data_IF_259197419022
#
_entry.id   IF_259197419022
#
_cell.length_a   1.000
_cell.length_b   1.000
_cell.length_c   1.000
_cell.angle_alpha   90.00
_cell.angle_beta   90.00
_cell.angle_gamma   90.00
#
_symmetry.space_group_name_H-M   'P 1'
#
loop_
_entity.id
_entity.type
_entity.pdbx_description
1 polymer ?
#
# COMPACT_ATOMS: atom_id res chain seq x y z
N UNK A 1 -10.73 16.58 -2.06
CA UNK A 1 -10.14 16.74 -1.09
C UNK A 1 -10.66 16.32 0.54
N UNK A 2 -11.84 17.04 0.62
CA UNK A 2 -12.75 16.84 1.72
C UNK A 2 -13.64 15.66 2.25
N UNK A 3 -13.51 14.69 1.47
CA UNK A 3 -14.36 13.38 1.51
C UNK A 3 -13.58 12.23 2.19
N UNK A 4 -12.52 12.11 2.02
CA UNK A 4 -11.45 11.13 2.57
C UNK A 4 -10.97 11.89 3.81
N UNK A 5 -11.14 10.83 5.11
CA UNK A 5 -10.81 11.11 6.52
C UNK A 5 -9.78 10.02 6.36
N UNK A 6 -9.61 9.24 6.03
CA UNK A 6 -9.26 7.80 6.42
C UNK A 6 -8.77 6.86 4.99
N UNK A 7 -7.37 6.67 4.87
CA UNK A 7 -6.89 5.35 3.89
C UNK A 7 -6.52 4.22 4.50
N UNK A 8 -6.54 3.32 3.74
CA UNK A 8 -5.78 2.11 4.09
C UNK A 8 -5.27 1.54 2.90
N UNK A 9 -3.91 1.19 3.46
CA UNK A 9 -3.00 0.53 2.29
C UNK A 9 -2.11 -0.93 2.59
N UNK A 10 -2.86 -1.67 1.53
CA UNK A 10 -2.55 -2.84 0.90
C UNK A 10 -2.19 -2.91 -0.30
N UNK A 11 -1.92 -4.22 -0.47
CA UNK A 11 -1.37 -4.05 -1.91
C UNK A 11 -2.11 -5.92 -2.32
N UNK A 12 -2.35 -6.18 -3.80
CA UNK A 12 -2.31 -6.99 -4.17
C UNK A 12 -1.82 -7.85 -5.75
N UNK A 13 -2.24 -9.01 -6.13
CA UNK A 13 -2.11 -8.99 -7.46
C UNK A 13 -2.99 -10.23 -7.69
N UNK A 14 -3.15 -10.18 -9.31
CA UNK A 14 -4.46 -11.25 -10.42
C UNK A 14 -3.89 -12.58 -9.63
N UNK A 15 -4.09 -13.55 -9.49
CA UNK A 15 -4.45 -14.92 -9.52
C UNK A 15 -4.24 -15.45 -10.61
N UNK A 16 -3.19 -16.32 -11.46
CA UNK A 16 -2.66 -16.59 -12.96
C UNK A 16 -4.18 -17.32 -13.56
N UNK A 17 -4.76 -17.72 -12.79
CA UNK A 17 -6.44 -18.97 -13.20
C UNK A 17 -7.24 -17.80 -13.43
N UNK A 18 -7.10 -16.32 -12.72
CA UNK A 18 -8.24 -15.49 -13.09
C UNK A 18 -8.84 -15.59 -12.32
N UNK A 19 -9.30 -16.15 -11.22
CA UNK A 19 -9.82 -16.54 -10.16
C UNK A 19 -10.29 -15.69 -8.51
N UNK A 20 -9.58 -14.21 -9.39
CA UNK A 20 -9.62 -13.06 -8.86
C UNK A 20 -7.90 -12.74 -8.19
N UNK A 21 -7.80 -12.22 -6.56
CA UNK A 21 -6.78 -11.48 -6.42
C UNK A 21 -6.09 -12.71 -5.18
N UNK A 22 -4.98 -12.07 -4.78
CA UNK A 22 -4.14 -12.48 -3.71
C UNK A 22 -3.28 -11.81 -2.75
N UNK A 23 -3.42 -11.16 -2.05
CA UNK A 23 -2.40 -10.00 -0.82
C UNK A 23 -0.76 -10.62 -1.31
N UNK A 24 -0.54 -9.04 -1.41
CA UNK A 24 1.25 -9.35 -1.47
C UNK A 24 1.42 -7.86 -0.66
N UNK A 25 2.71 -7.63 -0.42
CA UNK A 25 3.20 -7.05 0.19
C UNK A 25 3.50 -5.78 -0.59
N UNK A 26 2.96 -4.77 0.22
CA UNK A 26 3.43 -3.33 -0.45
C UNK A 26 4.31 -3.05 -1.91
N UNK A 27 4.24 -2.79 -2.62
CA UNK A 27 5.16 -2.07 -3.79
C UNK A 27 5.92 -3.65 -4.46
N UNK A 28 4.77 -4.63 -4.32
CA UNK A 28 5.17 -6.18 -5.33
C UNK A 28 3.75 -6.41 -5.34
N UNK A 29 2.48 -5.91 -5.52
CA UNK A 29 1.04 -5.99 -6.54
C UNK A 29 0.78 -5.56 -7.42
N UNK A 30 -0.37 -5.15 -8.01
CA UNK A 30 -0.55 -3.92 -8.78
C UNK A 30 -1.15 -3.06 -8.46
N UNK A 31 -1.44 -2.54 -7.38
CA UNK A 31 -1.66 -1.11 -7.24
C UNK A 31 -0.52 -0.42 -7.06
N UNK A 32 -0.72 0.99 -8.04
CA UNK A 32 0.07 2.31 -8.09
C UNK A 32 -0.12 3.06 -6.98
N UNK A 33 0.61 2.54 -6.14
CA UNK A 33 0.33 3.33 -5.00
C UNK A 33 1.56 4.45 -4.56
N UNK A 34 2.37 4.66 -5.47
CA UNK A 34 3.21 5.91 -5.52
C UNK A 34 2.59 6.64 -6.01
N UNK A 35 1.80 6.62 -7.43
CA UNK A 35 0.15 7.92 -8.16
C UNK A 35 -0.74 7.82 -7.15
N UNK A 36 -1.05 7.34 -6.40
CA UNK A 36 -1.89 7.49 -5.16
C UNK A 36 -0.83 8.69 -4.05
N UNK A 37 -0.42 8.11 -3.82
CA UNK A 37 0.36 9.67 -2.98
C UNK A 37 0.53 10.32 -3.35
N UNK A 38 1.23 10.56 -4.63
CA UNK A 38 1.46 11.57 -5.17
C UNK A 38 -0.34 12.33 -6.02
N UNK A 39 -1.06 11.61 -5.69
CA UNK A 39 -2.63 12.13 -5.76
C UNK A 39 -3.16 12.97 -4.72
N UNK A 40 -2.88 11.92 -3.66
CA UNK A 40 -2.50 12.91 -2.01
C UNK A 40 -2.00 13.85 -1.64
N UNK A 41 -0.91 14.12 -2.29
CA UNK A 41 -0.05 15.01 -2.13
C UNK A 41 -0.31 16.05 -2.50
N UNK A 42 -0.38 16.08 -4.40
CA UNK A 42 -1.16 17.06 -4.90
C UNK A 42 -2.55 17.57 -4.90
N UNK A 43 -3.63 17.11 -4.02
CA UNK A 43 -4.76 17.44 -3.68
C UNK A 43 -4.74 17.90 -2.50
N UNK A 44 -3.91 17.65 -1.48
CA UNK A 44 -3.27 18.52 -0.08
C UNK A 44 -3.86 17.61 0.85
N UNK A 45 -4.20 16.48 0.69
CA UNK A 45 -4.47 15.27 1.64
C UNK A 45 -3.22 15.53 2.86
N UNK A 46 -3.85 15.53 4.30
CA UNK A 46 -2.79 15.84 5.33
C UNK A 46 -3.40 14.82 6.73
N UNK A 47 -4.44 13.78 6.18
CA UNK A 47 -4.72 12.62 6.97
C UNK A 47 -4.08 12.01 7.82
N UNK A 48 -3.56 10.69 8.32
CA UNK A 48 -2.99 9.76 8.15
C UNK A 48 -3.38 8.35 7.22
N UNK A 49 -2.68 8.18 6.90
CA UNK A 49 -2.92 6.67 5.91
C UNK A 49 -2.43 5.38 7.17
N UNK A 50 -2.92 4.10 6.63
CA UNK A 50 -2.72 3.22 7.84
C UNK A 50 -2.29 1.81 6.85
N UNK A 51 -0.86 1.18 7.51
CA UNK A 51 -0.62 0.10 6.71
C UNK A 51 -1.72 -0.90 7.14
N UNK A 52 -2.27 -1.43 6.07
CA UNK A 52 -3.49 -3.17 6.04
C UNK A 52 -2.79 -4.16 5.98
N UNK A 53 -2.18 -4.65 6.34
CA UNK A 53 -1.38 -5.78 6.25
C UNK A 53 -2.04 -7.15 6.40
N UNK A 54 -2.66 -7.06 5.04
CA UNK A 54 -3.15 -8.91 4.66
C UNK A 54 -2.19 -9.76 3.98
N UNK A 55 -1.43 -9.33 3.98
CA UNK A 55 -0.15 -11.02 3.06
C UNK A 55 0.04 -11.18 4.47
N UNK A 56 0.71 -12.39 4.02
CA UNK A 56 0.74 -13.66 5.45
C UNK A 56 2.14 -14.38 4.31
N UNK A 57 3.07 -14.06 3.55
CA UNK A 57 3.93 -14.37 2.90
C UNK A 57 5.63 -14.84 3.92
N UNK A 58 5.66 -14.03 5.05
CA UNK A 58 6.95 -13.74 5.64
C UNK A 58 7.14 -14.67 6.76
N UNK A 59 6.48 -15.71 7.36
CA UNK A 59 6.53 -17.09 8.20
C UNK A 59 5.87 -16.65 9.10
N UNK A 60 6.19 -14.95 9.40
CA UNK A 60 4.70 -14.68 10.66
C UNK A 60 4.35 -13.24 10.42
N UNK A 61 3.36 -12.85 11.14
CA UNK A 61 2.43 -11.66 11.25
C UNK A 61 3.68 -10.58 11.38
N UNK A 62 4.23 -10.30 12.59
CA UNK A 62 5.26 -8.76 12.15
C UNK A 62 6.19 -9.21 11.13
N UNK A 63 6.49 -10.20 10.50
CA UNK A 63 7.62 -10.38 9.35
C UNK A 63 6.74 -9.69 8.54
N UNK A 64 5.54 -9.99 8.12
CA UNK A 64 4.91 -9.42 6.90
C UNK A 64 4.57 -7.86 7.20
N UNK A 65 4.07 -7.81 8.07
CA UNK A 65 3.83 -6.16 8.47
C UNK A 65 5.38 -5.51 8.21
N UNK A 66 6.23 -6.06 8.53
CA UNK A 66 8.01 -5.45 8.41
C UNK A 66 7.92 -5.25 7.10
N UNK A 67 7.75 -6.04 5.86
CA UNK A 67 8.38 -6.04 4.91
C UNK A 67 7.06 -5.02 3.91
N UNK A 68 5.80 -5.15 4.28
CA UNK A 68 4.80 -4.68 3.61
C UNK A 68 5.46 -2.81 4.20
N UNK A 69 6.07 -2.30 5.35
CA UNK A 69 6.08 -0.99 5.68
C UNK A 69 7.58 -0.73 4.71
N UNK A 70 8.45 -1.56 5.24
CA UNK A 70 9.12 -1.57 3.66
C UNK A 70 9.02 -0.70 1.95
N UNK A 71 8.09 -1.69 1.72
CA UNK A 71 7.82 -1.46 0.70
C UNK A 71 7.08 0.43 0.56
N UNK A 72 6.40 -0.26 1.60
CA UNK A 72 5.33 1.35 1.53
C UNK A 72 5.97 2.61 1.44
N UNK A 73 7.10 2.49 2.77
CA UNK A 73 8.11 3.80 3.17
C UNK A 73 8.59 4.09 1.78
N UNK A 74 9.38 3.34 0.78
CA UNK A 74 10.08 3.31 -0.31
C UNK A 74 9.00 4.28 -1.53
N UNK A 75 7.80 3.84 -1.68
CA UNK A 75 6.84 4.22 -2.29
C UNK A 75 6.26 5.47 -2.06
N UNK A 76 6.16 5.87 -0.82
CA UNK A 76 5.93 7.43 0.07
C UNK A 76 7.35 8.18 -0.40
N UNK A 77 9.01 7.55 -0.50
CA UNK A 77 9.83 8.32 -0.48
C UNK A 77 9.78 8.41 -1.74
N UNK A 78 9.21 7.62 -2.81
CA UNK A 78 9.62 7.96 -4.35
C UNK A 78 8.29 8.98 -5.21
N UNK A 79 6.89 9.05 -4.12
CA UNK A 79 6.45 10.11 -4.16
C UNK A 79 6.54 11.30 -3.92
N UNK A 80 7.39 11.50 -3.11
CA UNK A 80 8.04 12.42 -2.28
C UNK A 80 7.02 13.16 -1.10
N UNK A 81 6.01 11.91 -0.64
CA UNK A 81 5.48 12.26 0.61
C UNK A 81 5.57 11.74 1.74
N UNK A 82 7.60 11.68 2.17
CA UNK A 82 8.02 10.69 3.38
C UNK A 82 8.27 12.22 3.69
#
# INVERSE_FOLDING_TARGET
KDRIGHCHCKDASKKVDGSGYHWEPMGKGIIDWVGQFRAFKRDGYRYAVSLETHWRGAGSAEESTRQSWAGMKAELQEAGAL
#
